data_IF_300317853304
#
_entry.id   IF_300317853304
#
_cell.length_a   1.000
_cell.length_b   1.000
_cell.length_c   1.000
_cell.angle_alpha   90.00
_cell.angle_beta   90.00
_cell.angle_gamma   90.00
#
_symmetry.space_group_name_H-M   'P 1'
#
loop_
_entity.id
_entity.type
_entity.pdbx_description
1 polymer ?
#
# COMPACT_ATOMS: atom_id res chain seq x y z
N UNK A 1 -12.21 -19.15 46.63
CA UNK A 1 -12.34 -17.40 47.07
C UNK A 1 -11.28 -17.32 45.87
N UNK A 2 -10.14 -17.84 45.74
CA UNK A 2 -9.30 -17.28 44.86
C UNK A 2 -9.29 -17.20 42.98
N UNK A 3 -10.03 -18.21 42.74
CA UNK A 3 -11.03 -17.82 41.39
C UNK A 3 -11.50 -16.35 41.08
N UNK A 4 -12.16 -15.95 41.98
CA UNK A 4 -12.70 -14.78 41.42
C UNK A 4 -11.50 -13.69 41.24
N UNK A 5 -10.75 -13.44 41.77
CA UNK A 5 -9.56 -12.45 41.55
C UNK A 5 -9.46 -12.24 40.27
N UNK A 6 -8.46 -13.88 39.89
CA UNK A 6 -7.88 -13.76 38.83
C UNK A 6 -8.79 -13.54 37.74
N UNK A 7 -9.79 -13.60 37.84
CA UNK A 7 -11.10 -13.48 36.69
C UNK A 7 -11.32 -12.00 36.65
N UNK A 8 -11.09 -11.30 37.16
CA UNK A 8 -11.22 -9.48 37.35
C UNK A 8 -9.91 -9.10 36.64
N UNK A 9 -8.97 -9.26 37.47
CA UNK A 9 -7.16 -8.77 36.89
C UNK A 9 -7.17 -9.18 35.41
N UNK A 10 -7.84 -10.10 34.65
CA UNK A 10 -8.10 -10.52 33.29
C UNK A 10 -8.71 -9.54 32.59
N UNK A 11 -9.69 -9.36 33.47
CA UNK A 11 -11.22 -8.49 32.45
C UNK A 11 -10.45 -6.99 32.90
N UNK A 12 -9.86 -6.23 33.50
CA UNK A 12 -9.13 -5.00 33.69
C UNK A 12 -8.08 -4.72 32.59
N UNK A 13 -7.16 -5.99 32.14
CA UNK A 13 -6.27 -5.71 31.57
C UNK A 13 -6.70 -6.18 29.92
N UNK A 14 -7.89 -6.53 29.79
CA UNK A 14 -8.41 -6.85 28.24
C UNK A 14 -9.30 -5.25 27.80
N UNK A 15 -9.95 -4.76 29.22
CA UNK A 15 -10.19 -3.21 28.97
C UNK A 15 -9.39 -2.71 28.18
N UNK A 16 -8.04 -2.43 29.14
CA UNK A 16 -6.98 -1.49 28.92
C UNK A 16 -6.39 -1.68 27.73
N UNK A 17 -6.32 -2.57 27.38
CA UNK A 17 -5.56 -3.37 25.96
C UNK A 17 -7.13 -3.04 24.39
N UNK A 18 -8.30 -2.91 24.97
CA UNK A 18 -9.25 -2.30 24.07
C UNK A 18 -9.39 -0.86 24.31
N UNK A 19 -8.85 -0.43 24.95
CA UNK A 19 -9.02 1.43 25.29
C UNK A 19 -7.53 1.66 24.61
N UNK A 20 -6.81 1.03 24.63
CA UNK A 20 -5.67 1.64 23.82
C UNK A 20 -5.53 1.53 22.57
N UNK A 21 -6.18 0.18 22.23
CA UNK A 21 -5.94 0.09 20.59
C UNK A 21 -7.59 0.79 20.22
N UNK A 22 -8.11 0.89 21.00
CA UNK A 22 -9.33 2.60 20.27
C UNK A 22 -8.91 4.14 19.90
N UNK A 23 -8.00 3.77 21.29
CA UNK A 23 -7.36 5.43 20.74
C UNK A 23 -6.18 5.93 20.01
N UNK A 24 -5.42 4.23 19.74
CA UNK A 24 -4.14 4.64 18.43
C UNK A 24 -4.95 4.19 17.24
N UNK A 25 -6.36 3.63 17.07
CA UNK A 25 -7.14 3.72 15.49
C UNK A 25 -7.58 5.12 15.66
N UNK A 26 -8.15 5.92 16.54
CA UNK A 26 -8.44 7.07 16.56
C UNK A 26 -7.32 7.99 16.10
N UNK A 27 -6.22 7.91 16.96
CA UNK A 27 -5.17 8.95 16.18
C UNK A 27 -4.51 8.20 14.77
N UNK A 28 -4.46 7.53 14.56
CA UNK A 28 -4.09 7.14 12.62
C UNK A 28 -5.21 7.59 12.33
N UNK A 29 -6.47 7.82 12.18
CA UNK A 29 -7.70 8.52 11.81
C UNK A 29 -7.59 9.39 11.64
N UNK A 30 -6.85 10.11 12.62
CA UNK A 30 -6.88 11.92 13.35
C UNK A 30 -5.66 12.16 11.72
N UNK A 31 -5.00 11.16 11.44
CA UNK A 31 -3.84 11.52 11.18
C UNK A 31 -4.13 11.12 9.59
N UNK A 32 -5.28 11.02 8.87
CA UNK A 32 -5.53 10.53 7.55
C UNK A 32 -5.18 9.34 6.98
N UNK A 33 -4.90 8.29 8.09
CA UNK A 33 -3.55 7.55 7.83
C UNK A 33 -5.00 6.05 7.24
N UNK A 34 -4.88 4.63 6.45
CA UNK A 34 -5.29 3.51 6.86
C UNK A 34 -4.88 3.15 8.02
N UNK A 35 -5.66 2.39 9.26
CA UNK A 35 -4.72 1.47 9.82
C UNK A 35 -3.88 0.22 9.10
N UNK A 36 -4.36 -0.19 8.13
CA UNK A 36 -3.45 -1.02 7.78
C UNK A 36 -2.41 -0.87 6.97
N UNK A 37 -1.97 0.34 7.11
CA UNK A 37 -1.33 0.63 6.15
C UNK A 37 0.34 1.10 6.64
N UNK A 38 1.21 0.37 6.39
CA UNK A 38 2.74 0.44 6.19
C UNK A 38 2.64 1.84 7.31
N UNK A 39 2.57 3.13 7.05
CA UNK A 39 2.63 4.61 7.97
C UNK A 39 2.06 4.26 9.16
N UNK A 40 0.94 3.91 8.72
CA UNK A 40 0.69 3.58 10.85
C UNK A 40 1.08 2.74 11.70
N UNK A 41 2.03 2.15 11.47
CA UNK A 41 2.72 0.93 11.79
C UNK A 41 4.06 1.87 13.14
N UNK A 42 3.76 1.85 14.09
CA UNK A 42 4.58 2.61 15.26
C UNK A 42 5.75 2.59 14.76
N UNK A 43 6.71 3.45 15.08
CA UNK A 43 8.12 3.54 14.43
C UNK A 43 8.89 2.85 15.54
N UNK A 44 9.24 2.24 15.77
CA UNK A 44 10.71 1.77 16.05
C UNK A 44 11.95 2.54 16.68
N UNK A 45 12.54 2.29 17.96
CA UNK A 45 13.25 3.15 18.94
C UNK A 45 14.59 2.65 17.78
N UNK A 46 14.91 1.32 17.35
CA UNK A 46 15.83 1.31 16.72
C UNK A 46 15.84 1.78 14.67
N UNK A 47 14.96 2.42 14.71
CA UNK A 47 14.56 2.70 13.20
C UNK A 47 15.79 4.00 13.43
N UNK A 48 16.65 4.38 12.49
CA UNK A 48 17.01 5.67 12.48
C UNK A 48 16.44 6.59 11.52
N UNK A 49 15.15 5.89 10.71
CA UNK A 49 14.91 7.26 9.64
C UNK A 49 13.54 7.75 10.25
N UNK A 50 13.60 9.30 9.75
CA UNK A 50 12.52 10.20 10.40
C UNK A 50 11.43 9.46 9.69
N UNK A 51 10.04 9.49 10.02
CA UNK A 51 9.08 9.47 9.32
C UNK A 51 8.77 10.82 8.16
N UNK A 52 8.77 10.01 7.46
CA UNK A 52 8.39 10.93 6.36
C UNK A 52 6.95 12.48 6.43
N UNK A 53 6.50 12.76 5.39
CA UNK A 53 5.20 12.95 4.90
C UNK A 53 3.76 12.79 5.55
N UNK A 54 3.90 11.47 4.85
CA UNK A 54 2.86 10.52 5.49
C UNK A 54 3.33 9.23 5.87
N UNK A 55 4.29 9.22 7.14
CA UNK A 55 4.66 8.68 7.79
C UNK A 55 5.52 7.39 7.40
N UNK A 56 5.93 7.16 6.64
CA UNK A 56 6.74 6.08 6.16
C UNK A 56 7.72 6.08 6.44
N UNK A 57 8.62 4.94 6.70
CA UNK A 57 9.78 4.46 6.86
C UNK A 57 9.95 3.25 5.81
N UNK A 58 11.31 3.17 5.90
CA UNK A 58 11.95 1.61 5.46
C UNK A 58 11.38 0.73 6.37
N UNK A 59 12.05 0.49 7.59
CA UNK A 59 11.67 -0.35 8.13
C UNK A 59 10.01 -0.47 8.51
N UNK A 60 9.36 0.13 8.93
CA UNK A 60 7.99 0.14 8.76
C UNK A 60 7.16 -0.54 7.58
N UNK A 61 7.84 -0.22 6.07
CA UNK A 61 7.60 -0.94 5.04
C UNK A 61 7.64 -2.35 4.72
N UNK A 62 9.37 -2.08 5.23
CA UNK A 62 9.52 -4.01 5.48
C UNK A 62 8.82 -4.93 6.29
N UNK A 63 8.83 -3.91 7.14
CA UNK A 63 7.77 -5.42 8.56
C UNK A 63 6.50 -5.18 7.84
N UNK A 64 5.91 -4.29 7.24
CA UNK A 64 4.43 -4.71 6.77
C UNK A 64 4.16 -6.05 5.47
N UNK A 65 5.39 -5.63 4.59
CA UNK A 65 5.46 -5.77 3.15
C UNK A 65 6.52 -7.46 3.03
N UNK A 66 7.28 -7.30 3.92
CA UNK A 66 8.46 -8.43 3.87
C UNK A 66 8.57 -9.74 3.42
N UNK A 67 7.09 -10.08 3.53
CA UNK A 67 6.27 -11.52 2.81
C UNK A 67 6.12 -11.69 1.84
N UNK A 68 6.02 -10.54 0.70
CA UNK A 68 5.83 -10.16 -0.64
C UNK A 68 7.21 -10.62 -1.54
N UNK A 69 6.38 -11.48 -2.30
CA UNK A 69 8.06 -11.73 -3.56
C UNK A 69 7.89 -10.64 -4.46
N UNK A 70 9.15 -9.65 -4.14
CA UNK A 70 9.60 -8.64 -4.64
C UNK A 70 10.11 -7.10 -4.03
N UNK A 71 10.86 -6.25 -5.16
CA UNK A 71 11.33 -5.12 -4.17
C UNK A 71 9.94 -4.25 -3.34
N UNK A 72 10.10 -3.62 -2.52
CA UNK A 72 9.38 -2.52 -2.24
C UNK A 72 9.80 -1.28 -2.41
N UNK A 73 8.58 -0.19 -3.51
CA UNK A 73 9.67 0.96 -4.20
C UNK A 73 8.67 1.79 -3.55
N UNK A 74 9.07 2.91 -2.55
CA UNK A 74 8.05 4.22 -2.22
C UNK A 74 8.85 5.39 -3.28
N UNK A 75 8.33 5.90 -4.16
CA UNK A 75 7.88 6.57 -4.87
C UNK A 75 7.45 7.91 -4.35
N UNK A 76 8.04 9.23 -4.23
CA UNK A 76 7.51 10.98 -4.05
C UNK A 76 7.65 11.23 -5.02
N UNK A 77 7.00 12.45 -5.07
CA UNK A 77 6.24 13.29 -6.02
C UNK A 77 5.52 14.53 -5.26
N UNK A 78 6.52 15.72 -5.48
CA UNK A 78 6.21 16.80 -4.48
C UNK A 78 5.39 17.66 -5.38
N UNK A 79 4.69 17.63 -6.63
CA UNK A 79 4.56 18.55 -7.75
C UNK A 79 3.71 17.40 -8.49
N UNK A 80 2.25 17.19 -8.38
CA UNK A 80 1.64 16.09 -9.67
C UNK A 80 1.20 17.01 -11.00
N UNK A 81 1.07 16.48 -11.79
CA UNK A 81 1.21 17.23 -13.01
C UNK A 81 -0.50 17.31 -13.38
N UNK A 82 -0.59 18.65 -13.51
CA UNK A 82 -2.14 18.56 -13.74
C UNK A 82 -3.36 17.88 -14.74
N UNK A 83 -2.52 17.17 -15.84
CA UNK A 83 -2.92 15.80 -16.35
C UNK A 83 -3.09 14.38 -15.98
N UNK A 84 -2.37 14.46 -14.83
CA UNK A 84 -2.71 13.57 -13.50
C UNK A 84 -1.12 12.35 -14.03
N UNK A 85 -1.13 10.98 -13.38
CA UNK A 85 0.11 10.39 -13.42
C UNK A 85 0.26 9.37 -14.47
N UNK A 86 -0.95 9.66 -15.43
CA UNK A 86 -0.68 9.18 -16.82
C UNK A 86 -0.86 6.97 -16.17
N UNK A 87 -1.13 7.06 -15.27
CA UNK A 87 -0.79 5.03 -15.34
C UNK A 87 -2.66 5.09 -15.88
N UNK A 88 -2.45 3.67 -15.78
CA UNK A 88 -3.63 2.64 -16.39
C UNK A 88 -3.76 1.56 -15.79
N UNK A 89 -4.73 1.30 -15.21
CA UNK A 89 -4.61 0.58 -14.17
C UNK A 89 -5.51 -1.06 -14.07
N UNK A 90 -5.06 -2.43 -13.97
CA UNK A 90 -6.13 -3.62 -13.85
C UNK A 90 -5.94 -4.04 -12.70
N UNK A 91 -7.27 -4.89 -12.21
CA UNK A 91 -7.69 -4.98 -11.07
C UNK A 91 -7.61 -6.41 -11.00
N UNK A 92 -6.60 -7.13 -10.32
CA UNK A 92 -6.68 -9.22 -10.35
C UNK A 92 -7.26 -9.79 -9.38
N UNK A 93 -8.14 -10.59 -9.45
CA UNK A 93 -8.62 -11.53 -8.06
C UNK A 93 -8.06 -12.65 -8.46
N UNK A 94 -7.12 -13.30 -7.74
CA UNK A 94 -6.13 -14.79 -7.36
C UNK A 94 -6.65 -14.95 -5.93
N UNK A 95 -7.53 -16.00 -5.94
CA UNK A 95 -7.55 -16.81 -4.59
C UNK A 95 -8.29 -16.55 -3.92
N UNK A 96 -8.02 -14.98 -3.11
CA UNK A 96 -8.05 -14.62 -1.85
C UNK A 96 -7.62 -12.78 -1.63
N UNK A 97 -7.17 -12.21 -2.80
CA UNK A 97 -6.56 -11.01 -2.91
C UNK A 97 -7.33 -9.88 -4.41
N UNK A 98 -7.46 -9.35 -4.13
CA UNK A 98 -7.59 -8.33 -4.85
C UNK A 98 -6.49 -7.00 -5.07
N UNK A 99 -5.63 -7.27 -6.13
CA UNK A 99 -4.75 -6.58 -6.49
C UNK A 99 -4.64 -5.47 -7.80
N UNK A 100 -4.01 -4.27 -7.64
CA UNK A 100 -4.02 -3.10 -8.60
C UNK A 100 -2.64 -4.04 -9.34
N UNK A 101 -2.51 -3.50 -10.53
CA UNK A 101 -1.69 -3.67 -11.44
C UNK A 101 -1.09 -2.56 -12.65
N UNK A 102 -0.48 -1.79 -12.59
CA UNK A 102 0.26 -1.03 -13.71
C UNK A 102 0.02 -1.75 -15.02
N UNK A 103 -0.82 -1.46 -15.93
CA UNK A 103 -0.66 -1.81 -17.37
C UNK A 103 -0.47 -1.38 -18.21
N UNK A 104 -0.42 0.23 -18.27
CA UNK A 104 0.43 0.87 -19.02
C UNK A 104 0.96 2.33 -18.23
N UNK A 105 1.83 2.84 -19.16
CA UNK A 105 2.53 4.30 -18.59
C UNK A 105 2.35 4.91 -19.78
N UNK A 106 1.91 6.15 -19.27
CA UNK A 106 2.27 7.09 -20.47
C UNK A 106 3.62 7.74 -20.31
N UNK A 107 4.08 8.83 -21.49
CA UNK A 107 5.69 8.89 -21.68
C UNK A 107 5.86 10.12 -20.83
N UNK A 108 4.48 10.62 -20.75
CA UNK A 108 4.47 12.27 -19.57
C UNK A 108 4.56 11.52 -18.03
N UNK A 109 4.30 10.42 -17.71
CA UNK A 109 4.43 9.82 -16.78
C UNK A 109 5.27 10.52 -15.81
N UNK A 110 5.16 10.82 -14.56
CA UNK A 110 6.57 11.83 -13.58
C UNK A 110 7.16 11.17 -13.01
N UNK A 111 6.41 9.66 -12.86
CA UNK A 111 7.20 8.58 -11.66
C UNK A 111 7.94 7.33 -12.59
N UNK A 112 8.88 6.99 -11.81
CA UNK A 112 9.70 5.27 -12.78
C UNK A 112 9.09 4.22 -12.34
N UNK A 113 7.57 4.04 -12.89
CA UNK A 113 6.80 2.98 -12.82
C UNK A 113 6.80 2.22 -14.11
N UNK A 114 6.70 1.00 -13.64
CA UNK A 114 7.36 0.04 -14.94
C UNK A 114 5.38 -0.87 -14.87
N UNK A 115 5.52 -1.05 -16.36
CA UNK A 115 3.97 -2.24 -16.39
C UNK A 115 4.48 -3.32 -15.77
N UNK A 116 2.93 -4.15 -14.45
CA UNK A 116 2.91 -5.08 -13.96
C UNK A 116 3.85 -4.64 -12.38
N UNK A 117 3.94 -3.30 -12.41
CA UNK A 117 4.11 -3.39 -10.91
C UNK A 117 2.80 -2.90 -10.07
N UNK A 118 2.64 -3.63 -8.74
CA UNK A 118 1.64 -4.03 -8.12
C UNK A 118 1.61 -2.54 -7.30
N UNK A 119 0.41 -2.13 -7.19
CA UNK A 119 0.50 -0.81 -6.65
C UNK A 119 -0.40 -1.30 -5.03
N UNK A 120 0.25 -0.62 -3.83
CA UNK A 120 0.60 -1.39 -2.46
C UNK A 120 -0.46 -0.15 -1.57
N UNK A 121 0.05 0.95 -1.60
CA UNK A 121 -0.73 2.31 -0.67
C UNK A 121 0.05 3.55 -1.67
N UNK A 122 -1.27 4.38 -1.26
CA UNK A 122 -1.35 5.95 -1.20
C UNK A 122 -1.26 6.71 -0.52
N UNK A 123 0.15 7.95 -0.32
CA UNK A 123 -0.37 8.83 0.75
C UNK A 123 -0.85 8.42 2.15
N UNK A 124 -0.15 7.05 2.87
CA UNK A 124 -0.67 6.03 3.41
C UNK A 124 -2.11 5.75 3.71
N UNK A 125 -2.72 5.11 2.58
CA UNK A 125 -3.78 4.71 2.09
C UNK A 125 -3.83 3.23 1.40
N UNK A 126 -4.10 2.44 1.67
CA UNK A 126 -4.17 0.63 1.18
C UNK A 126 -4.79 0.88 0.05
N UNK A 127 -4.40 0.19 -1.30
CA UNK A 127 -4.98 -0.20 -2.32
C UNK A 127 -5.28 -1.44 -2.42
N UNK A 128 -4.32 -2.20 -1.40
CA UNK A 128 -4.71 -3.73 -1.83
C UNK A 128 -6.43 -4.02 -1.06
N UNK A 129 -6.88 -5.02 -1.90
CA UNK A 129 -8.33 -5.34 -1.59
C UNK A 129 -9.37 -4.45 -2.85
N UNK A 130 -8.90 -3.32 -3.08
CA UNK A 130 -9.44 -2.73 -3.88
C UNK A 130 -9.70 -2.63 -5.34
N UNK A 131 -10.79 -2.36 -5.79
CA UNK A 131 -10.72 -2.58 -7.64
C UNK A 131 -9.92 -1.63 -7.86
N UNK A 132 -9.83 -1.95 -9.40
CA UNK A 132 -8.68 -1.12 -10.08
C UNK A 132 -9.42 0.43 -10.12
N UNK A 133 -11.19 0.73 -9.99
CA UNK A 133 -11.58 1.36 -10.47
C UNK A 133 -11.72 2.39 -8.84
N UNK A 134 -11.94 1.81 -7.70
CA UNK A 134 -11.57 2.12 -6.21
C UNK A 134 -9.95 3.03 -6.32
N UNK A 135 -9.50 2.23 -6.82
CA UNK A 135 -7.96 2.58 -6.52
C UNK A 135 -7.72 3.94 -7.19
N UNK A 136 -8.23 3.75 -8.36
CA UNK A 136 -7.71 4.70 -9.22
C UNK A 136 -8.61 6.12 -8.58
N UNK A 137 -9.44 6.15 -8.45
CA UNK A 137 -10.58 7.08 -7.24
C UNK A 137 -9.76 7.33 -6.02
N UNK A 138 -8.83 6.65 -5.58
CA UNK A 138 -8.30 7.12 -4.60
C UNK A 138 -6.85 7.77 -4.75
N UNK A 139 -5.97 7.42 -5.51
CA UNK A 139 -4.90 7.82 -6.13
C UNK A 139 -5.34 9.46 -6.53
N UNK A 140 -6.31 9.31 -7.48
CA UNK A 140 -6.71 10.75 -8.23
C UNK A 140 -7.45 11.89 -6.65
N UNK A 141 -8.13 11.71 -5.76
CA UNK A 141 -8.19 12.38 -4.76
C UNK A 141 -6.73 12.57 -3.82
N UNK A 142 -6.08 11.70 -3.77
CA UNK A 142 -4.47 11.97 -2.96
C UNK A 142 -4.02 13.12 -3.96
N UNK A 143 -3.85 12.73 -5.34
CA UNK A 143 -3.62 13.90 -6.59
C UNK A 143 -3.59 15.24 -6.21
N UNK A 144 -5.23 15.81 -5.62
CA UNK A 144 -6.24 16.91 -5.47
C UNK A 144 -4.84 17.81 -4.28
N UNK A 145 -4.35 17.35 -3.34
CA UNK A 145 -3.33 17.71 -2.34
C UNK A 145 -2.11 18.06 -2.68
N UNK A 146 -1.93 18.17 -4.03
CA UNK A 146 -0.40 18.26 -5.44
C UNK A 146 0.87 17.43 -4.64
N UNK A 147 0.98 16.83 -3.82
CA UNK A 147 1.73 15.63 -3.16
C UNK A 147 1.66 14.26 -3.00
N UNK A 148 1.93 13.30 -3.91
CA UNK A 148 2.03 12.31 -3.69
C UNK A 148 3.25 11.36 -3.61
N UNK A 149 3.00 10.60 -2.16
CA UNK A 149 3.57 8.97 -2.32
C UNK A 149 3.04 7.85 -2.79
N UNK A 150 3.57 7.04 -3.57
CA UNK A 150 3.36 6.00 -4.15
C UNK A 150 4.07 4.64 -3.79
N UNK A 151 3.15 3.75 -2.88
CA UNK A 151 4.00 2.41 -2.50
C UNK A 151 4.04 1.74 -3.42
N UNK A 152 4.86 0.84 -4.42
CA UNK A 152 4.45 -0.13 -4.67
C UNK A 152 5.52 -1.95 -4.78
N UNK A 153 5.24 -2.93 -5.43
CA UNK A 153 5.99 -3.51 -5.16
C UNK A 153 6.34 -4.88 -6.56
N UNK A 154 7.26 -4.47 -7.08
CA UNK A 154 8.37 -4.61 -8.19
C UNK A 154 8.79 -6.08 -7.90
N UNK A 155 7.68 -6.91 -9.07
CA UNK A 155 8.37 -8.60 -8.87
C UNK A 155 9.37 -8.53 -10.13
N UNK A 156 10.48 -8.89 -10.07
CA UNK A 156 11.50 -9.49 -11.21
C UNK A 156 11.00 -10.84 -12.30
N UNK A 157 10.02 -11.48 -11.66
CA UNK A 157 9.64 -12.84 -12.73
C UNK A 157 8.38 -11.94 -13.52
N UNK A 158 7.55 -11.15 -13.30
CA UNK A 158 6.12 -10.53 -14.40
C UNK A 158 6.80 -10.24 -15.56
N UNK A 159 7.89 -10.44 -15.78
CA UNK A 159 8.53 -9.94 -17.45
C UNK A 159 8.26 -11.26 -18.21
N UNK A 160 8.21 -12.45 -17.59
CA UNK A 160 8.03 -13.91 -18.26
C UNK A 160 6.80 -13.77 -18.71
N UNK A 161 5.48 -13.70 -17.97
CA UNK A 161 4.35 -13.92 -18.12
C UNK A 161 3.68 -13.13 -18.90
N UNK A 162 3.94 -11.27 -19.34
CA UNK A 162 3.95 -10.66 -20.13
C UNK A 162 4.52 -11.31 -21.56
N UNK A 163 5.45 -11.67 -21.68
CA UNK A 163 6.37 -12.39 -22.43
C UNK A 163 4.66 -13.86 -23.27
N UNK A 164 4.84 -14.42 -22.74
CA UNK A 164 3.47 -15.27 -23.18
C UNK A 164 2.48 -14.96 -23.23
N UNK A 165 2.03 -13.75 -22.91
CA UNK A 165 0.54 -13.15 -23.24
C UNK A 165 0.94 -12.24 -24.56
N UNK A 166 2.22 -11.98 -24.60
CA UNK A 166 1.75 -10.94 -26.36
C UNK A 166 2.41 -12.05 -27.21
N UNK A 167 3.59 -13.32 -27.41
CA UNK A 167 3.38 -14.41 -28.06
C UNK A 167 2.37 -15.10 -28.18
N UNK A 168 1.27 -15.70 -27.51
CA UNK A 168 -0.07 -16.01 -27.75
C UNK A 168 -0.51 -15.88 -28.71
N UNK A 169 -0.62 -14.15 -28.76
CA UNK A 169 -1.37 -13.51 -30.40
C UNK A 169 -0.70 -13.41 -31.36
N UNK A 170 0.53 -13.57 -31.14
CA UNK A 170 1.62 -13.73 -32.59
C UNK A 170 1.57 -14.60 -33.30
N UNK A 171 1.47 -16.57 -32.59
CA UNK A 171 1.40 -17.52 -33.21
C UNK A 171 -0.21 -18.11 -33.51
N UNK A 172 -0.83 -17.33 -33.61
CA UNK A 172 -2.10 -17.42 -34.28
C UNK A 172 -2.56 -17.13 -35.46
N UNK A 173 -1.60 -16.34 -36.33
CA UNK A 173 -2.03 -15.75 -37.46
C UNK A 173 -0.98 -15.73 -38.02
N UNK A 174 -0.57 -17.40 -38.21
CA UNK A 174 -0.09 -17.54 -39.52
C UNK A 174 -1.22 -19.30 -40.07
#
# INVERSE_FOLDING_TARGET
>A
MVENSAVLDKLQRRRSSMNSESEYLRDVRRRGLDPESAAALPKRDEDPEEEDKFFYTKDKISRKYSNFPGDTILLKLDAVPHGGLGLSLAGNRDRDRMTVFVVAVRPTCPLPVKIGDELLEVNGKVLLGLSHLNASSKIRECCEDGILELLLLRRFEALVILIFFVFLFHFFFL
#
